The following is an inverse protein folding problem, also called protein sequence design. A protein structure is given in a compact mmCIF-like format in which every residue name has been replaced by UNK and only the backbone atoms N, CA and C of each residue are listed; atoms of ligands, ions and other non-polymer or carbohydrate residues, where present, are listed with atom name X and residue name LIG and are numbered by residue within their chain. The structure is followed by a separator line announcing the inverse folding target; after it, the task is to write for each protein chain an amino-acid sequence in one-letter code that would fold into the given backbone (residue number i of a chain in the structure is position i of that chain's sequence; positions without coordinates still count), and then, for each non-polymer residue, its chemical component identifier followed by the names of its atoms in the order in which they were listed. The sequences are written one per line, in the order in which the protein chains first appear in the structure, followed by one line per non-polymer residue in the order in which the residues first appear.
data_IF_303078529388
#
_entry.id   IF_303078529388
#
_cell.length_a   1.000
_cell.length_b   1.000
_cell.length_c   1.000
_cell.angle_alpha   90.00
_cell.angle_beta   90.00
_cell.angle_gamma   90.00
#
_symmetry.space_group_name_H-M   'P 1'
#
loop_
_entity.id
_entity.type
_entity.pdbx_description
1 polymer ?
#
# COMPACT_ATOMS: atom_id res chain seq x y z
N UNK A 1 -29.04 11.23 -0.46
CA UNK A 1 -28.02 12.47 -0.60
C UNK A 1 -29.02 13.73 -1.32
N UNK A 2 -29.10 14.46 -0.51
CA UNK A 2 -29.55 15.61 -1.46
C UNK A 2 -28.28 16.75 -2.35
N UNK A 3 -28.17 16.24 -3.32
CA UNK A 3 -27.15 17.47 -3.82
C UNK A 3 -28.26 18.88 -4.14
N UNK A 4 -27.54 19.85 -4.05
CA UNK A 4 -28.24 21.32 -4.11
C UNK A 4 -28.35 20.86 -5.98
N UNK A 5 -30.04 21.89 -5.95
CA UNK A 5 -30.69 21.47 -7.34
C UNK A 5 -29.78 22.68 -8.18
N UNK A 6 -28.88 23.45 -7.42
CA UNK A 6 -28.14 24.65 -8.42
C UNK A 6 -26.78 24.80 -8.17
N UNK A 7 -25.84 23.93 -7.65
CA UNK A 7 -24.81 23.46 -7.98
C UNK A 7 -24.12 23.45 -9.27
N UNK A 8 -23.23 24.67 -9.54
CA UNK A 8 -22.02 25.09 -10.21
C UNK A 8 -21.02 25.13 -10.34
N UNK A 9 -20.56 23.62 -11.13
CA UNK A 9 -18.92 23.55 -10.92
C UNK A 9 -17.89 24.82 -11.15
N UNK A 10 -17.17 24.96 -10.91
CA UNK A 10 -16.50 25.89 -10.82
C UNK A 10 -15.42 25.24 -12.29
N UNK A 11 -15.44 26.51 -13.13
CA UNK A 11 -14.29 26.56 -14.21
C UNK A 11 -12.86 25.91 -14.15
N UNK A 12 -12.48 26.45 -12.62
CA UNK A 12 -10.86 25.55 -12.56
C UNK A 12 -11.52 25.10 -11.07
N UNK A 13 -11.11 23.47 -10.88
CA UNK A 13 -11.35 23.09 -9.72
C UNK A 13 -10.14 23.03 -8.67
N UNK A 14 -10.33 23.32 -8.05
CA UNK A 14 -9.08 23.85 -6.68
C UNK A 14 -9.23 22.84 -5.20
N UNK A 15 -8.17 21.93 -4.91
CA UNK A 15 -8.51 21.05 -4.15
C UNK A 15 -8.47 21.90 -2.94
N UNK A 16 -9.59 21.43 -1.67
CA UNK A 16 -10.05 22.18 -0.13
C UNK A 16 -9.93 20.82 0.31
N UNK A 17 -9.28 20.67 1.69
CA UNK A 17 -8.97 19.85 2.70
C UNK A 17 -10.68 19.66 3.03
N UNK A 18 -11.40 20.44 3.37
CA UNK A 18 -13.03 20.32 3.52
C UNK A 18 -13.85 19.40 2.86
N UNK A 19 -13.06 19.71 1.05
CA UNK A 19 -14.13 19.07 -0.02
C UNK A 19 -14.16 18.01 -0.02
N UNK A 20 -15.17 16.98 -0.11
CA UNK A 20 -15.31 15.50 0.09
C UNK A 20 -15.15 14.32 0.47
N UNK A 21 -16.23 15.49 1.91
CA UNK A 21 -16.67 14.75 3.10
C UNK A 21 -15.96 13.54 4.34
N UNK A 22 -16.11 12.47 4.59
CA UNK A 22 -15.27 12.42 5.99
C UNK A 22 -14.03 11.78 5.65
N UNK A 23 -13.65 11.37 4.75
CA UNK A 23 -11.91 10.58 3.95
C UNK A 23 -11.19 11.85 3.05
N UNK A 24 -11.24 12.96 3.09
CA UNK A 24 -11.39 13.59 2.01
C UNK A 24 -9.81 14.16 2.47
N UNK A 25 -9.19 14.20 3.83
CA UNK A 25 -7.88 14.58 4.54
C UNK A 25 -7.07 12.89 3.90
N UNK A 26 -7.62 12.14 3.59
CA UNK A 26 -7.07 10.78 3.21
C UNK A 26 -6.22 10.82 1.71
N UNK A 27 -6.27 11.84 1.12
CA UNK A 27 -6.28 12.51 -0.24
C UNK A 27 -5.81 13.40 -0.53
N UNK A 28 -5.35 13.80 -1.34
CA UNK A 28 -4.51 14.73 -1.80
C UNK A 28 -4.16 14.42 -3.54
N UNK A 29 -4.86 15.83 -4.40
CA UNK A 29 -4.70 16.16 -6.04
C UNK A 29 -2.69 16.54 -5.83
N UNK A 30 -1.90 16.52 -5.00
CA UNK A 30 -0.63 17.39 -5.47
C UNK A 30 0.05 15.88 -5.24
N UNK A 31 1.02 16.17 -5.96
CA UNK A 31 2.65 14.95 -5.79
C UNK A 31 3.55 15.76 -4.58
N UNK A 32 4.24 14.92 -4.18
CA UNK A 32 5.44 14.55 -3.09
C UNK A 32 5.00 14.76 -1.74
N UNK A 33 5.86 15.00 -0.69
CA UNK A 33 5.34 15.16 0.42
C UNK A 33 5.18 16.12 1.12
N UNK A 34 4.15 16.51 1.83
CA UNK A 34 3.87 17.74 2.76
C UNK A 34 4.45 17.57 4.21
N UNK A 35 5.17 17.09 4.74
CA UNK A 35 6.42 16.92 5.68
C UNK A 35 7.41 16.11 5.67
N UNK A 36 8.69 16.23 6.42
CA UNK A 36 9.46 15.12 6.82
C UNK A 36 9.12 14.45 8.05
N UNK A 37 9.21 13.40 7.35
CA UNK A 37 8.94 12.23 8.43
C UNK A 37 10.07 10.82 7.84
N UNK A 38 11.00 10.37 8.99
CA UNK A 38 11.40 9.13 8.83
C UNK A 38 10.86 8.17 8.87
N UNK A 39 10.97 6.87 8.19
CA UNK A 39 10.31 5.50 8.84
C UNK A 39 11.61 4.62 9.45
N UNK A 40 10.56 4.34 10.45
CA UNK A 40 11.61 3.14 11.30
C UNK A 40 12.29 2.13 10.12
N UNK A 41 12.79 1.42 10.76
CA UNK A 41 13.20 0.19 9.54
C UNK A 41 14.20 -1.17 10.58
N UNK A 42 13.74 -2.23 10.83
CA UNK A 42 13.60 -3.17 11.34
C UNK A 42 14.87 -4.12 11.32
N UNK A 43 14.88 -5.47 11.25
CA UNK A 43 16.41 -5.92 11.52
C UNK A 43 15.87 -6.99 10.52
N UNK A 44 14.90 -7.44 9.70
CA UNK A 44 14.30 -8.62 8.70
C UNK A 44 14.26 -7.36 7.29
N UNK A 45 14.63 -8.35 6.17
CA UNK A 45 15.05 -7.66 5.00
C UNK A 45 13.62 -6.82 4.21
N UNK A 46 12.38 -7.31 4.58
CA UNK A 46 11.34 -6.58 4.52
C UNK A 46 10.95 -5.85 5.43
N UNK A 47 10.54 -4.67 4.82
CA UNK A 47 9.95 -3.25 5.64
C UNK A 47 8.22 -3.36 5.19
N UNK A 48 7.62 -3.38 5.90
CA UNK A 48 5.88 -3.50 5.66
C UNK A 48 5.46 -1.92 5.91
N UNK A 49 5.11 -1.32 5.78
CA UNK A 49 4.26 -0.40 5.77
C UNK A 49 2.57 0.53 5.40
N UNK A 50 2.21 -0.36 6.64
CA UNK A 50 0.58 -0.64 6.36
C UNK A 50 -0.52 -0.18 7.73
N UNK A 51 -1.40 -0.49 7.59
CA UNK A 51 -2.10 -0.35 8.80
C UNK A 51 -3.38 -1.52 8.16
N UNK A 52 -4.50 -1.92 9.55
CA UNK A 52 -5.09 -2.80 9.76
C UNK A 52 -6.66 -2.47 8.42
N UNK A 53 -6.37 -2.29 7.25
CA UNK A 53 -7.16 -1.74 6.45
C UNK A 53 -7.91 -3.28 5.52
N UNK A 54 -8.51 -3.58 5.11
CA UNK A 54 -8.75 -4.47 4.10
C UNK A 54 -7.40 -4.66 2.91
N UNK A 55 -6.74 -3.62 2.40
CA UNK A 55 -5.81 -3.93 1.55
C UNK A 55 -4.47 -4.50 2.27
N UNK A 56 -4.12 -3.64 3.63
CA UNK A 56 -3.04 -4.03 4.50
C UNK A 56 -2.87 -4.97 4.62
N UNK A 57 -4.17 -6.22 5.76
CA UNK A 57 -4.19 -7.07 5.68
C UNK A 57 -3.77 -8.43 4.64
N UNK A 58 -4.34 -7.65 3.68
CA UNK A 58 -3.93 -8.89 2.53
C UNK A 58 -2.73 -9.47 2.42
N UNK A 59 -1.60 -8.40 2.37
CA UNK A 59 -0.39 -8.60 2.32
C UNK A 59 0.17 -9.24 3.81
N UNK A 60 -0.27 -9.01 4.93
CA UNK A 60 -0.14 -9.11 6.13
C UNK A 60 -0.48 -10.83 6.33
N UNK A 61 -1.39 -11.75 5.93
CA UNK A 61 -1.94 -12.55 5.57
C UNK A 61 -1.35 -13.35 4.36
N UNK A 62 -0.38 -12.74 3.35
CA UNK A 62 0.69 -13.37 2.65
C UNK A 62 2.06 -13.49 3.01
N UNK A 63 2.82 -12.70 3.58
CA UNK A 63 3.59 -13.02 4.60
C UNK A 63 3.63 -14.26 5.78
N UNK A 64 2.47 -14.04 6.19
CA UNK A 64 2.07 -14.88 7.23
C UNK A 64 1.80 -16.60 6.85
N UNK A 65 1.42 -16.95 5.38
CA UNK A 65 1.25 -17.84 4.89
C UNK A 65 2.65 -18.64 4.11
N UNK A 66 3.50 -17.24 3.10
CA UNK A 66 5.03 -17.74 3.27
C UNK A 66 5.51 -18.62 4.24
N UNK A 67 5.35 -17.85 5.83
CA UNK A 67 6.08 -18.30 6.83
C UNK A 67 5.83 -19.83 7.19
N UNK A 68 4.10 -20.03 7.22
CA UNK A 68 3.76 -20.88 7.44
C UNK A 68 4.19 -22.09 6.33
N UNK A 69 4.28 -21.87 5.55
CA UNK A 69 4.47 -22.55 4.18
C UNK A 69 6.35 -23.11 4.16
N UNK A 70 6.63 -22.53 4.93
CA UNK A 70 8.61 -22.84 5.77
C UNK A 70 9.55 -21.98 4.81
N UNK A 71 8.91 -20.43 4.18
CA UNK A 71 9.79 -19.63 3.53
C UNK A 71 10.43 -19.29 5.23
N UNK A 72 11.42 -19.56 5.87
CA UNK A 72 11.87 -18.55 6.85
C UNK A 72 12.67 -17.33 6.79
N UNK A 73 12.92 -17.22 5.18
CA UNK A 73 13.49 -15.69 4.51
C UNK A 73 12.31 -14.77 4.20
N UNK A 74 11.23 -14.93 4.73
CA UNK A 74 9.63 -14.17 4.15
C UNK A 74 9.95 -13.45 5.66
N UNK A 75 10.25 -13.54 6.56
CA UNK A 75 10.37 -12.65 7.65
C UNK A 75 10.13 -10.97 7.58
N UNK A 76 9.56 -10.46 8.08
CA UNK A 76 9.41 -8.88 7.82
C UNK A 76 9.45 -8.27 9.20
N UNK A 77 9.40 -7.00 8.86
CA UNK A 77 8.89 -6.07 9.93
C UNK A 77 7.78 -5.76 9.78
N UNK A 78 6.68 -5.36 9.90
CA UNK A 78 5.30 -4.66 10.22
C UNK A 78 5.26 -2.91 11.11
N UNK A 79 5.06 -1.99 10.46
CA UNK A 79 5.04 -0.55 10.84
C UNK A 79 3.79 0.19 10.76
N UNK A 80 3.14 0.64 11.75
CA UNK A 80 2.15 1.03 11.30
C UNK A 80 2.31 2.98 10.77
N UNK A 81 1.20 2.67 9.34
CA UNK A 81 0.84 4.27 9.09
C UNK A 81 -0.64 5.02 9.26
N UNK A 82 -0.73 5.33 10.06
CA UNK A 82 -1.50 5.98 10.89
C UNK A 82 -2.23 7.43 9.71
N UNK A 83 -2.90 6.89 8.79
CA UNK A 83 -3.48 7.39 7.58
C UNK A 83 -4.31 8.91 8.10
N UNK A 84 -5.02 8.53 8.99
CA UNK A 84 -6.02 9.76 9.78
C UNK A 84 -4.93 10.62 10.41
N UNK A 85 -3.68 10.76 10.74
CA UNK A 85 -2.64 11.69 10.83
C UNK A 85 -2.07 12.08 9.91
N UNK A 86 -2.19 11.52 8.40
CA UNK A 86 -1.70 11.75 7.61
C UNK A 86 -0.09 11.44 7.12
N UNK A 87 0.02 10.41 7.79
CA UNK A 87 1.50 9.89 7.88
C UNK A 87 2.11 9.22 6.96
N UNK A 88 1.10 8.70 5.91
CA UNK A 88 1.54 8.21 4.38
C UNK A 88 2.12 9.45 3.38
N UNK A 89 2.04 10.92 3.81
CA UNK A 89 2.27 11.63 3.26
C UNK A 89 3.63 12.80 3.61
N UNK A 90 4.65 12.05 4.43
CA UNK A 90 5.57 11.79 4.76
C UNK A 90 6.73 11.42 4.17
N UNK A 91 8.41 12.54 4.01
CA UNK A 91 9.04 11.67 2.99
C UNK A 91 9.53 10.69 2.69
N UNK A 92 9.95 10.39 3.59
CA UNK A 92 10.12 8.42 3.46
C UNK A 92 9.43 7.27 2.81
N UNK A 93 7.80 7.42 3.77
CA UNK A 93 6.63 6.93 2.68
C UNK A 93 6.62 7.52 1.16
N UNK A 94 6.38 8.73 1.14
CA UNK A 94 6.29 9.07 -0.36
C UNK A 94 7.33 8.73 -1.68
N UNK A 95 8.82 8.43 -1.06
CA UNK A 95 9.62 7.82 -1.78
C UNK A 95 9.74 6.61 -1.45
N UNK A 96 9.06 5.65 -0.85
CA UNK A 96 8.63 4.59 -1.23
C UNK A 96 7.18 4.37 -2.12
N UNK A 97 6.21 4.87 -1.76
CA UNK A 97 5.10 5.05 -2.49
C UNK A 97 4.55 6.62 -2.72
N UNK A 98 4.95 7.22 -3.98
CA UNK A 98 4.99 8.62 -4.90
C UNK A 98 3.08 8.66 -4.54
N UNK A 99 2.20 7.81 -4.53
CA UNK A 99 0.79 7.71 -4.62
C UNK A 99 0.16 7.84 -2.90
N UNK A 100 1.09 7.80 -1.88
CA UNK A 100 1.00 8.15 -0.82
C UNK A 100 -0.33 7.04 -0.20
N UNK A 101 -0.53 6.00 -0.09
CA UNK A 101 -1.18 4.76 -0.20
C UNK A 101 -0.52 3.72 -0.02
N UNK A 102 -1.53 3.47 1.67
CA UNK A 102 -1.10 1.71 2.04
C UNK A 102 -1.80 0.52 1.23
N UNK A 103 -0.86 -0.33 1.62
CA UNK A 103 0.30 -0.70 1.53
C UNK A 103 1.54 -0.61 0.86
N UNK A 104 2.52 -0.58 1.42
CA UNK A 104 3.96 -0.38 0.46
C UNK A 104 4.56 -1.21 1.30
N UNK A 105 5.57 -1.60 0.56
CA UNK A 105 6.70 -2.95 1.01
C UNK A 105 7.85 -2.00 0.22
N UNK A 106 9.05 -2.31 1.40
CA UNK A 106 10.38 -2.09 1.00
C UNK A 106 11.15 -3.43 1.05
N UNK A 107 11.70 -3.71 0.52
CA UNK A 107 12.50 -5.27 -0.12
C UNK A 107 13.94 -5.34 -0.12
N UNK A 108 14.61 -5.27 1.42
CA UNK A 108 16.04 -5.03 1.33
C UNK A 108 16.76 -6.36 1.09
N UNK A 109 16.37 -6.99 0.59
CA UNK A 109 17.15 -8.66 0.79
C UNK A 109 17.91 -9.03 -0.60
N UNK A 110 17.99 -7.83 -1.46
CA UNK A 110 18.72 -7.96 -3.07
C UNK A 110 19.90 -6.63 -2.02
N UNK A 111 21.04 -6.70 -3.53
CA UNK A 111 21.96 -5.58 -3.71
C UNK A 111 21.35 -4.50 -3.52
N UNK A 112 20.25 -4.06 -3.96
CA UNK A 112 19.33 -2.89 -4.16
C UNK A 112 18.17 -3.10 -3.22
N UNK A 113 17.73 -1.68 -2.87
CA UNK A 113 16.34 -1.98 -1.90
C UNK A 113 15.29 -2.02 -3.69
N UNK A 114 14.41 -2.88 -3.23
CA UNK A 114 13.10 -2.62 -4.22
C UNK A 114 11.80 -1.72 -3.33
N UNK A 115 11.12 -1.14 -4.24
CA UNK A 115 10.51 -0.41 -3.61
C UNK A 115 8.40 -1.14 -4.33
N UNK A 116 7.81 -1.71 -3.44
CA UNK A 116 7.05 -2.35 -4.30
C UNK A 116 5.57 -1.91 -3.64
N UNK A 117 4.40 -1.56 -4.04
CA UNK A 117 3.38 -0.99 -3.61
C UNK A 117 2.42 -0.91 -5.05
N UNK A 118 1.18 -0.80 -3.87
CA UNK A 118 -0.40 -1.73 -4.62
C UNK A 118 -0.27 -2.99 -4.15
N UNK A 119 -1.48 -3.10 -3.33
CA UNK A 119 -1.45 -4.44 -2.37
C UNK A 119 -1.49 -5.71 -3.41
N UNK A 120 -2.07 -5.99 -4.71
CA UNK A 120 -1.80 -6.72 -5.80
C UNK A 120 -0.73 -6.78 -5.97
N UNK A 121 -0.27 -5.99 -6.63
CA UNK A 121 1.20 -5.97 -7.18
C UNK A 121 1.97 -6.71 -6.11
N UNK A 122 1.94 -5.93 -4.92
CA UNK A 122 2.75 -6.74 -3.43
C UNK A 122 2.27 -8.35 -3.19
N UNK A 123 1.12 -8.97 -3.54
CA UNK A 123 1.07 -10.02 -3.42
C UNK A 123 1.57 -10.90 -4.63
N UNK A 124 1.39 -10.33 -6.01
CA UNK A 124 2.30 -10.83 -7.24
C UNK A 124 4.09 -11.14 -6.68
N UNK A 125 4.33 -9.41 -6.36
CA UNK A 125 5.89 -10.15 -5.84
C UNK A 125 6.24 -10.90 -4.81
N UNK A 126 5.55 -10.60 -4.21
CA UNK A 126 6.11 -12.10 -3.02
C UNK A 126 5.85 -13.41 -3.37
N UNK A 127 4.87 -13.82 -4.85
CA UNK A 127 4.32 -14.86 -4.68
C UNK A 127 5.53 -15.48 -5.63
N UNK A 128 6.20 -14.71 -6.96
CA UNK A 128 6.82 -14.88 -7.54
C UNK A 128 8.38 -14.81 -6.94
N UNK A 129 9.03 -14.27 -5.70
CA UNK A 129 9.95 -14.25 -5.21
C UNK A 129 10.46 -15.06 -4.30
N UNK A 130 9.60 -15.96 -4.02
CA UNK A 130 9.26 -17.23 -3.10
C UNK A 130 8.85 -18.34 -4.02
N UNK A 131 8.64 -18.18 -4.94
CA UNK A 131 7.92 -19.28 -6.16
C UNK A 131 6.76 -20.07 -5.63
N UNK A 132 5.79 -19.24 -4.90
CA UNK A 132 4.92 -20.09 -3.99
C UNK A 132 3.41 -19.87 -4.65
N UNK A 133 2.94 -21.34 -4.90
CA UNK A 133 1.51 -21.51 -5.62
C UNK A 133 0.63 -20.47 -5.00
N UNK A 134 0.00 -19.46 -4.14
CA UNK A 134 -0.35 -18.78 -3.74
C UNK A 134 -0.78 -17.85 -5.22
N UNK A 135 -0.25 -17.87 -6.24
CA UNK A 135 -1.22 -17.39 -7.81
C UNK A 135 -2.06 -18.45 -8.48
N UNK A 136 -2.32 -19.52 -7.86
CA UNK A 136 -2.91 -20.28 -8.22
C UNK A 136 -4.62 -19.93 -8.46
N UNK A 137 -4.91 -18.96 -7.89
CA UNK A 137 -6.11 -18.31 -7.69
C UNK A 137 -6.74 -17.49 -8.47
N UNK A 138 -6.05 -17.16 -9.75
CA UNK A 138 -6.27 -16.64 -10.96
C UNK A 138 -6.04 -17.51 -12.00
N UNK A 139 -4.99 -18.95 -11.93
CA UNK A 139 -5.17 -19.38 -12.84
C UNK A 139 -6.41 -20.14 -13.18
N UNK A 140 -6.80 -20.97 -12.24
CA UNK A 140 -8.10 -22.03 -11.53
C UNK A 140 -9.31 -20.77 -12.61
N UNK A 141 -9.35 -19.43 -12.53
CA UNK A 141 -10.37 -19.03 -13.28
C UNK A 141 -10.56 -19.28 -14.98
N UNK A 142 -9.45 -19.14 -15.50
CA UNK A 142 -8.83 -19.36 -16.57
C UNK A 142 -8.97 -21.02 -17.28
N UNK A 143 -8.88 -21.78 -16.74
CA UNK A 143 -9.06 -23.18 -17.22
C UNK A 143 -10.62 -23.28 -17.12
N UNK A 144 -11.37 -23.09 -16.54
CA UNK A 144 -13.03 -23.11 -16.56
C UNK A 144 -13.80 -22.25 -17.72
N UNK A 145 -12.98 -21.66 -18.94
CA UNK A 145 -13.17 -20.90 -19.84
C UNK A 145 -12.21 -21.48 -21.09
N UNK A 146 -12.31 -23.01 -20.95
CA UNK A 146 -11.61 -23.22 -22.23
C UNK A 146 -12.19 -24.82 -22.57
#
# INVERSE_FOLDING_TARGET
MNYPIDYVPPKIWKWENENGGTFASTNRPIAGSTHDKALPIGQHPFQLYSQGTPNGIKVTVMFEELLEMGHSDAEYDAWLISIGKGEQFGSDFVNINPNSKIPALLDNSGDEPKRVFESGAILLYLAEKFNSCLLYTSDAADEELR
#
